data_IF_287830774920
#
_entry.id   IF_287830774920
#
_cell.length_a   1.000
_cell.length_b   1.000
_cell.length_c   1.000
_cell.angle_alpha   90.00
_cell.angle_beta   90.00
_cell.angle_gamma   90.00
#
_symmetry.space_group_name_H-M   'P 1'
#
loop_
_entity.id
_entity.type
_entity.pdbx_description
1 polymer ?
#
# COMPACT_ATOMS: atom_id res chain seq x y z
N UNK A 1 17.61 -39.50 -9.46
CA UNK A 1 18.78 -40.09 -8.64
C UNK A 1 18.96 -40.70 -7.63
N UNK A 2 19.66 -41.26 -7.28
CA UNK A 2 20.10 -42.25 -6.96
C UNK A 2 19.54 -42.95 -5.05
N UNK A 3 19.65 -41.89 -4.61
CA UNK A 3 19.48 -41.79 -2.77
C UNK A 3 17.81 -41.54 -2.97
N UNK A 4 17.14 -41.63 -3.96
CA UNK A 4 15.94 -41.25 -4.10
C UNK A 4 15.07 -42.45 -4.39
N UNK A 5 15.56 -43.23 -4.80
CA UNK A 5 14.70 -44.35 -5.87
C UNK A 5 14.41 -45.39 -5.18
N UNK A 6 14.47 -45.47 -3.78
CA UNK A 6 14.00 -46.49 -2.97
C UNK A 6 12.21 -45.56 -1.62
N UNK A 7 12.12 -44.55 -2.42
CA UNK A 7 11.07 -43.45 -2.00
C UNK A 7 9.76 -43.61 -3.03
N UNK A 8 9.27 -44.93 -2.67
CA UNK A 8 8.15 -44.52 -4.05
C UNK A 8 7.40 -43.99 -4.45
N UNK A 9 6.91 -43.23 -3.44
CA UNK A 9 5.93 -42.53 -2.80
C UNK A 9 6.18 -40.55 -3.47
N UNK A 10 7.35 -40.28 -3.59
CA UNK A 10 7.83 -39.13 -4.25
C UNK A 10 7.68 -39.55 -6.06
N UNK A 11 7.11 -38.68 -6.93
CA UNK A 11 7.53 -39.01 -8.32
C UNK A 11 8.11 -37.64 -8.67
N UNK A 12 8.23 -36.66 -7.91
CA UNK A 12 9.64 -35.41 -8.27
C UNK A 12 9.45 -34.69 -7.59
N UNK A 13 10.53 -34.07 -7.36
CA UNK A 13 11.16 -33.15 -5.70
C UNK A 13 12.07 -31.70 -7.28
N UNK A 14 11.44 -30.79 -7.45
CA UNK A 14 12.51 -29.51 -8.19
C UNK A 14 12.64 -28.22 -7.29
N UNK A 15 13.54 -27.84 -6.85
CA UNK A 15 13.71 -26.40 -6.23
C UNK A 15 14.14 -25.61 -7.27
N UNK A 16 13.22 -24.27 -7.42
CA UNK A 16 13.37 -23.03 -8.30
C UNK A 16 14.13 -22.04 -7.31
N UNK A 17 15.12 -21.47 -8.18
CA UNK A 17 15.79 -20.13 -7.31
C UNK A 17 15.90 -19.27 -8.54
N UNK A 18 15.19 -18.17 -8.53
CA UNK A 18 15.40 -17.26 -9.35
C UNK A 18 15.86 -16.05 -8.69
N UNK A 19 17.05 -14.65 -9.19
CA UNK A 19 16.74 -13.53 -8.91
C UNK A 19 16.84 -12.76 -10.34
N UNK A 20 15.95 -11.67 -10.70
CA UNK A 20 16.25 -11.03 -11.49
C UNK A 20 15.90 -8.88 -10.77
N UNK A 21 16.40 -8.05 -11.99
CA UNK A 21 16.09 -7.03 -12.19
C UNK A 21 15.43 -6.83 -13.34
N UNK A 22 14.33 -5.56 -13.07
CA UNK A 22 14.03 -4.82 -14.09
C UNK A 22 13.55 -3.38 -13.93
N UNK A 23 14.36 -2.58 -14.54
CA UNK A 23 13.83 -0.98 -14.41
C UNK A 23 11.91 -0.79 -15.10
N UNK A 24 11.58 0.16 -14.60
CA UNK A 24 10.41 0.77 -15.04
C UNK A 24 10.21 2.64 -15.34
N UNK A 25 10.49 2.60 -16.42
CA UNK A 25 10.64 3.64 -16.54
C UNK A 25 9.19 4.60 -17.22
N UNK A 26 7.93 4.36 -16.20
CA UNK A 26 6.53 4.67 -16.36
C UNK A 26 6.27 6.10 -15.89
N UNK A 27 7.22 7.09 -16.83
CA UNK A 27 6.69 8.31 -15.86
C UNK A 27 6.36 9.20 -16.88
N UNK A 28 5.42 10.03 -17.01
CA UNK A 28 4.42 11.20 -17.65
C UNK A 28 5.78 11.55 -18.49
N UNK A 29 5.37 11.57 -20.59
CA UNK A 29 6.48 12.64 -20.93
C UNK A 29 6.72 13.83 -20.42
N UNK A 30 7.93 14.57 -20.89
CA UNK A 30 8.18 15.90 -20.39
C UNK A 30 8.60 16.08 -19.34
N UNK A 31 8.36 15.38 -18.16
CA UNK A 31 8.49 15.58 -16.80
C UNK A 31 9.85 15.99 -16.16
N UNK A 32 11.12 16.04 -16.74
CA UNK A 32 12.47 16.01 -16.89
C UNK A 32 12.45 17.89 -17.32
N UNK A 33 11.05 18.42 -17.88
CA UNK A 33 11.38 19.84 -18.17
C UNK A 33 10.62 20.84 -17.56
N UNK A 34 11.32 21.82 -17.63
CA UNK A 34 10.44 23.35 -17.35
C UNK A 34 9.64 23.74 -17.95
N UNK A 35 8.42 23.44 -17.52
CA UNK A 35 7.57 24.62 -18.58
C UNK A 35 7.03 25.59 -17.95
N UNK A 36 6.88 26.70 -18.89
CA UNK A 36 6.52 27.29 -18.41
C UNK A 36 5.05 28.15 -19.12
N UNK A 37 3.99 28.51 -18.17
CA UNK A 37 2.74 28.44 -18.57
C UNK A 37 2.25 29.91 -18.62
N UNK A 38 1.46 29.64 -20.25
CA UNK A 38 1.01 31.16 -20.65
C UNK A 38 -0.13 31.58 -20.23
N UNK A 39 -0.74 32.51 -19.62
CA UNK A 39 -1.77 32.70 -18.93
C UNK A 39 -2.55 34.40 -19.69
N UNK A 40 -3.40 34.38 -19.67
CA UNK A 40 -4.37 35.54 -19.87
C UNK A 40 -4.37 36.50 -18.43
N UNK A 41 -4.26 37.27 -18.16
CA UNK A 41 -4.65 38.28 -17.39
C UNK A 41 -6.15 38.33 -16.68
N UNK A 42 -6.69 38.80 -15.78
CA UNK A 42 -7.91 38.78 -15.51
C UNK A 42 -8.11 40.26 -15.93
N UNK A 43 -7.06 41.13 -16.50
CA UNK A 43 -7.53 42.13 -16.37
C UNK A 43 -7.48 43.03 -17.64
N UNK A 44 -8.14 43.61 -18.12
CA UNK A 44 -7.72 44.73 -19.85
C UNK A 44 -7.17 45.52 -19.52
N UNK A 45 -6.40 45.65 -20.31
CA UNK A 45 -5.54 47.01 -20.21
C UNK A 45 -5.62 47.66 -21.97
N UNK A 46 -5.79 48.91 -22.34
CA UNK A 46 -6.13 49.23 -23.48
C UNK A 46 -7.11 48.29 -24.17
N UNK A 47 -7.98 47.67 -23.53
CA UNK A 47 -8.97 47.42 -24.98
C UNK A 47 -8.42 45.88 -24.76
N UNK A 48 -7.08 45.08 -24.37
CA UNK A 48 -7.03 43.85 -25.12
C UNK A 48 -6.31 43.16 -23.28
N UNK A 49 -6.85 41.73 -23.44
CA UNK A 49 -6.17 41.20 -22.45
C UNK A 49 -4.50 40.63 -22.96
N UNK A 50 -3.81 40.95 -21.79
CA UNK A 50 -2.80 40.47 -21.54
C UNK A 50 -2.11 39.32 -21.40
N UNK A 51 -1.23 38.57 -21.89
CA UNK A 51 -0.85 37.23 -22.08
C UNK A 51 0.15 37.67 -20.82
N UNK A 52 0.88 36.73 -20.16
CA UNK A 52 2.08 36.61 -18.88
C UNK A 52 2.36 35.03 -18.90
N UNK A 53 3.20 35.35 -18.72
CA UNK A 53 4.11 33.44 -18.17
C UNK A 53 4.33 33.77 -16.54
N UNK A 54 3.68 32.39 -16.00
CA UNK A 54 4.01 32.04 -15.12
C UNK A 54 5.24 31.06 -15.16
N UNK A 55 5.69 31.01 -13.85
CA UNK A 55 6.85 29.79 -13.38
C UNK A 55 6.06 28.71 -13.35
N UNK A 56 6.26 27.32 -13.57
CA UNK A 56 6.02 25.95 -13.52
C UNK A 56 5.71 26.42 -12.00
N UNK A 57 4.49 25.42 -11.15
CA UNK A 57 4.07 25.39 -10.26
C UNK A 57 4.39 24.32 -9.54
N UNK A 58 5.89 23.52 -10.27
CA UNK A 58 6.60 22.39 -9.50
C UNK A 58 8.09 22.67 -9.79
N UNK A 59 9.20 22.21 -8.70
CA UNK A 59 10.16 22.19 -9.19
C UNK A 59 10.21 20.77 -9.52
N UNK A 60 12.01 21.25 -10.55
CA UNK A 60 11.99 19.86 -11.15
C UNK A 60 13.12 19.07 -10.45
N UNK A 61 12.71 17.49 -10.39
CA UNK A 61 13.75 16.54 -9.65
C UNK A 61 14.85 16.72 -9.70
N UNK A 62 16.18 17.33 -9.20
CA UNK A 62 17.68 17.53 -9.93
C UNK A 62 17.86 16.15 -10.78
N UNK A 63 17.51 15.15 -9.83
CA UNK A 63 18.08 13.48 -10.66
C UNK A 63 16.80 12.60 -10.30
N UNK A 64 16.73 12.66 -11.61
CA UNK A 64 15.00 11.97 -12.24
C UNK A 64 15.97 10.17 -12.30
N UNK A 65 16.05 9.17 -12.00
CA UNK A 65 16.15 7.74 -12.20
C UNK A 65 15.37 6.90 -12.40
N UNK A 66 15.39 5.35 -12.92
CA UNK A 66 14.21 4.52 -13.46
C UNK A 66 13.94 3.87 -11.89
N UNK A 67 12.38 3.80 -11.53
CA UNK A 67 12.06 2.59 -10.50
C UNK A 67 12.90 1.79 -10.59
N UNK A 68 13.54 0.92 -9.85
CA UNK A 68 14.44 -0.65 -10.05
C UNK A 68 12.97 -1.21 -9.24
N UNK A 69 13.32 -2.50 -9.32
CA UNK A 69 12.72 -3.71 -9.05
C UNK A 69 13.25 -4.95 -9.58
N UNK A 70 13.92 -5.04 -8.07
CA UNK A 70 14.73 -6.57 -7.66
C UNK A 70 13.76 -7.68 -7.25
N UNK A 71 13.97 -8.99 -7.44
CA UNK A 71 12.92 -10.04 -6.79
C UNK A 71 13.90 -10.92 -6.82
N UNK A 72 14.16 -11.56 -5.72
CA UNK A 72 14.61 -12.74 -4.99
C UNK A 72 13.30 -13.97 -4.84
N UNK A 73 13.39 -14.95 -5.71
CA UNK A 73 12.05 -16.08 -5.40
C UNK A 73 12.84 -17.38 -5.33
N UNK A 74 12.84 -17.69 -3.85
CA UNK A 74 13.14 -19.00 -3.88
C UNK A 74 11.37 -20.02 -3.91
N UNK A 75 11.15 -21.44 -4.85
CA UNK A 75 9.88 -22.31 -5.36
C UNK A 75 10.30 -23.64 -4.99
N UNK A 76 9.76 -24.51 -4.94
CA UNK A 76 9.86 -25.69 -4.54
C UNK A 76 8.38 -26.66 -5.59
N UNK A 77 8.59 -27.30 -6.25
CA UNK A 77 7.50 -28.29 -6.85
C UNK A 77 7.71 -29.47 -6.65
N UNK A 78 6.58 -30.26 -6.29
CA UNK A 78 6.69 -32.14 -5.31
C UNK A 78 5.32 -32.50 -6.30
N UNK A 79 5.74 -33.49 -6.78
CA UNK A 79 4.83 -34.39 -7.01
C UNK A 79 4.83 -35.95 -6.40
N UNK A 80 3.74 -36.08 -5.81
CA UNK A 80 3.57 -37.39 -4.51
C UNK A 80 2.51 -38.31 -5.50
N UNK A 81 2.50 -39.59 -4.62
CA UNK A 81 1.76 -40.75 -4.68
C UNK A 81 0.82 -41.24 -6.17
N UNK A 82 2.34 -41.30 -7.19
CA UNK A 82 2.08 -41.50 -8.82
C UNK A 82 1.31 -39.94 -9.15
N UNK A 83 1.61 -38.98 -9.04
CA UNK A 83 1.42 -37.82 -9.49
C UNK A 83 -0.06 -37.09 -9.00
N UNK A 84 -0.75 -38.30 -8.12
CA UNK A 84 -2.17 -37.34 -7.67
C UNK A 84 -2.20 -36.25 -6.86
N UNK A 85 -1.04 -35.72 -6.12
CA UNK A 85 -0.80 -35.00 -5.27
C UNK A 85 -0.10 -33.89 -5.80
N UNK A 86 0.19 -32.78 -6.11
CA UNK A 86 0.95 -31.99 -6.31
C UNK A 86 0.90 -30.54 -5.61
N UNK A 87 2.42 -30.75 -5.12
CA UNK A 87 2.17 -29.17 -4.57
C UNK A 87 3.15 -28.05 -5.12
N UNK A 88 3.03 -26.91 -5.02
CA UNK A 88 4.04 -25.81 -5.38
C UNK A 88 3.98 -24.59 -4.54
N UNK A 89 5.27 -24.63 -3.73
CA UNK A 89 4.90 -23.09 -2.82
C UNK A 89 6.54 -22.38 -3.74
N UNK A 90 5.97 -20.96 -3.59
CA UNK A 90 6.81 -20.04 -3.58
C UNK A 90 7.08 -19.33 -2.12
N UNK A 91 8.24 -18.97 -2.02
CA UNK A 91 8.75 -17.44 -1.13
C UNK A 91 8.91 -16.80 -2.05
N UNK A 92 8.87 -14.91 -2.11
CA UNK A 92 9.57 -14.10 -2.74
C UNK A 92 9.96 -12.54 -1.72
N UNK A 93 10.77 -12.18 -2.18
CA UNK A 93 11.31 -10.69 -1.53
C UNK A 93 11.53 -10.21 -2.74
N UNK A 94 10.67 -8.98 -2.85
CA UNK A 94 11.01 -7.86 -4.03
C UNK A 94 11.19 -6.63 -3.62
N UNK A 95 12.17 -6.08 -3.93
CA UNK A 95 12.23 -4.46 -3.52
C UNK A 95 12.41 -3.84 -4.75
N UNK A 96 11.77 -2.79 -4.49
CA UNK A 96 11.33 -1.51 -5.59
C UNK A 96 12.03 -0.28 -5.08
N UNK A 97 13.26 0.30 -5.67
CA UNK A 97 13.53 1.69 -5.31
C UNK A 97 13.55 2.33 -6.24
N UNK A 98 14.06 3.38 -6.06
CA UNK A 98 13.75 4.73 -6.92
C UNK A 98 12.34 4.73 -6.99
N UNK A 99 11.53 4.79 -6.47
CA UNK A 99 9.92 5.06 -6.90
C UNK A 99 9.24 6.29 -7.24
N UNK A 100 8.92 7.12 -8.35
CA UNK A 100 8.53 8.11 -8.58
C UNK A 100 7.63 8.73 -7.89
N UNK A 101 7.73 9.38 -6.98
CA UNK A 101 6.76 9.63 -6.22
C UNK A 101 6.37 11.43 -5.97
N UNK A 102 5.83 11.66 -5.16
CA UNK A 102 6.07 13.29 -4.69
C UNK A 102 6.94 12.89 -3.48
N UNK A 103 7.42 14.12 -3.03
CA UNK A 103 8.50 14.20 -2.02
C UNK A 103 7.65 15.35 -1.04
N UNK A 104 8.67 15.42 0.05
CA UNK A 104 8.80 16.44 0.82
C UNK A 104 7.49 17.97 0.07
N UNK A 105 6.58 18.34 1.27
CA UNK A 105 6.07 19.67 1.11
C UNK A 105 6.87 21.02 1.18
N UNK A 106 7.50 21.77 -0.05
CA UNK A 106 7.69 23.33 0.54
C UNK A 106 7.00 23.95 1.54
N UNK A 107 7.84 24.88 1.88
CA UNK A 107 6.92 25.83 2.14
C UNK A 107 6.21 26.70 1.65
N UNK A 108 5.15 26.97 1.96
CA UNK A 108 3.85 27.85 1.15
C UNK A 108 4.71 29.20 0.72
N UNK A 109 5.76 30.16 1.44
CA UNK A 109 5.88 31.01 0.96
C UNK A 109 6.38 30.91 -0.69
N UNK A 110 6.86 29.47 -0.85
CA UNK A 110 7.94 29.50 -2.13
C UNK A 110 6.51 29.48 -3.26
N UNK A 111 5.38 29.24 -3.13
CA UNK A 111 4.37 29.31 -4.39
C UNK A 111 4.58 27.73 -4.94
N UNK A 112 5.39 26.61 -4.61
CA UNK A 112 5.64 25.50 -5.62
C UNK A 112 4.30 24.42 -4.63
N UNK A 113 3.82 23.45 -5.33
CA UNK A 113 4.01 22.06 -5.09
C UNK A 113 4.87 21.31 -4.78
N UNK A 114 4.69 20.43 -4.00
CA UNK A 114 5.78 19.34 -3.05
C UNK A 114 6.47 18.66 -4.69
N UNK A 115 7.19 18.42 -5.04
CA UNK A 115 8.28 18.24 -6.32
C UNK A 115 8.27 16.27 -6.03
N UNK A 116 8.00 15.93 -7.37
CA UNK A 116 8.16 14.78 -7.88
C UNK A 116 9.52 14.64 -8.44
N UNK A 117 9.87 13.10 -7.55
CA UNK A 117 11.32 12.31 -8.02
C UNK A 117 11.67 11.19 -7.11
N UNK A 118 12.22 10.59 -7.22
CA UNK A 118 12.75 9.13 -6.84
C UNK A 118 12.76 9.13 -5.03
N UNK A 119 11.83 9.57 -4.55
CA UNK A 119 11.51 9.71 -3.04
C UNK A 119 11.14 8.43 -1.90
N UNK A 120 11.01 7.68 -2.69
CA UNK A 120 10.71 6.52 -1.97
C UNK A 120 10.79 4.96 -2.70
N UNK A 121 11.02 4.39 -1.69
CA UNK A 121 11.55 2.61 -1.51
C UNK A 121 10.58 1.60 -0.85
N UNK A 122 10.00 0.86 -1.64
CA UNK A 122 9.42 -0.56 -0.77
C UNK A 122 9.94 -2.14 -0.96
N UNK A 123 9.34 -2.72 -0.01
CA UNK A 123 9.92 -4.03 0.21
C UNK A 123 8.45 -4.64 0.05
N UNK A 124 8.20 -5.91 -0.61
CA UNK A 124 7.24 -6.70 -0.63
C UNK A 124 7.74 -8.11 -0.12
N UNK A 125 7.07 -8.55 0.45
CA UNK A 125 7.79 -9.91 0.65
C UNK A 125 6.15 -11.07 0.96
N UNK A 126 5.88 -12.08 0.41
CA UNK A 126 4.82 -12.90 0.28
C UNK A 126 5.14 -14.11 0.05
N UNK A 127 4.14 -15.12 -0.35
CA UNK A 127 4.36 -16.69 -0.59
C UNK A 127 2.84 -17.06 -1.26
N UNK A 128 3.30 -18.26 -2.19
CA UNK A 128 2.37 -18.57 -2.67
C UNK A 128 2.24 -20.15 -2.55
N UNK A 129 1.02 -20.71 -2.38
CA UNK A 129 0.89 -22.21 -2.09
C UNK A 129 0.12 -22.99 -3.00
N UNK A 130 0.24 -23.66 -4.13
CA UNK A 130 -0.94 -24.07 -4.28
C UNK A 130 -0.58 -25.84 -4.31
N UNK A 131 -1.82 -26.70 -3.82
CA UNK A 131 -2.21 -27.99 -3.73
C UNK A 131 -3.43 -28.79 -4.44
N UNK A 132 -2.47 -29.34 -5.38
CA UNK A 132 -3.84 -30.04 -6.40
C UNK A 132 -3.90 -31.53 -6.02
N UNK A 133 -4.83 -31.98 -6.15
CA UNK A 133 -5.44 -33.54 -6.28
C UNK A 133 -5.94 -34.02 -7.63
N UNK A 134 -5.57 -35.02 -8.11
CA UNK A 134 -6.19 -35.83 -8.81
C UNK A 134 -5.79 -36.64 -8.87
N UNK A 135 -7.32 -37.67 -9.06
CA UNK A 135 -7.96 -39.09 -9.04
C UNK A 135 -8.70 -39.42 -10.12
N UNK A 136 -8.93 -40.56 -10.79
CA UNK A 136 -9.60 -41.43 -11.34
C UNK A 136 -10.24 -42.79 -10.87
N UNK A 137 -11.92 -43.09 -10.96
CA UNK A 137 -11.95 -44.27 -10.61
C UNK A 137 -12.99 -44.61 -11.41
N UNK A 138 -13.94 -45.79 -11.34
CA UNK A 138 -14.93 -46.34 -11.94
C UNK A 138 -16.01 -46.35 -11.55
N UNK A 139 -17.24 -45.65 -12.36
CA UNK A 139 -18.78 -45.74 -11.62
C UNK A 139 -19.15 -46.40 -13.26
N UNK A 140 -19.94 -47.43 -12.92
CA UNK A 140 -20.71 -47.97 -13.76
C UNK A 140 -20.20 -48.35 -15.12
N UNK A 141 -19.19 -48.83 -14.93
CA UNK A 141 -17.40 -49.69 -15.63
C UNK A 141 -16.96 -48.27 -16.31
N UNK A 142 -17.17 -46.84 -16.42
CA UNK A 142 -16.81 -45.64 -17.12
C UNK A 142 -16.02 -44.97 -16.40
N UNK A 143 -14.40 -44.12 -16.65
CA UNK A 143 -13.77 -43.64 -16.14
C UNK A 143 -14.52 -42.74 -15.48
N UNK A 144 -14.36 -42.21 -13.99
CA UNK A 144 -14.63 -41.06 -14.01
C UNK A 144 -13.14 -40.20 -13.45
N UNK A 145 -12.94 -38.91 -14.00
CA UNK A 145 -11.82 -38.11 -13.49
C UNK A 145 -11.86 -36.87 -12.79
N UNK A 146 -11.73 -37.01 -11.54
CA UNK A 146 -11.50 -35.88 -10.97
C UNK A 146 -10.44 -34.98 -10.90
N UNK A 147 -10.13 -33.60 -10.10
CA UNK A 147 -8.96 -32.44 -9.71
C UNK A 147 -9.65 -31.98 -9.01
N UNK A 148 -9.22 -31.34 -8.36
CA UNK A 148 -9.26 -30.30 -6.79
C UNK A 148 -7.84 -29.50 -6.71
N UNK A 149 -7.98 -28.72 -6.86
CA UNK A 149 -6.85 -27.23 -6.61
C UNK A 149 -7.43 -26.62 -5.44
N UNK A 150 -6.07 -26.08 -4.75
CA UNK A 150 -6.30 -25.13 -3.82
C UNK A 150 -5.10 -24.66 -3.72
N UNK A 151 -5.80 -22.97 -3.48
CA UNK A 151 -4.52 -21.86 -3.86
C UNK A 151 -4.73 -20.89 -2.76
N UNK A 152 -3.20 -20.95 -2.21
CA UNK A 152 -3.39 -19.28 -0.88
C UNK A 152 -1.93 -18.70 -0.97
N UNK A 153 -2.45 -17.65 -1.10
CA UNK A 153 -1.10 -16.50 -1.05
C UNK A 153 -1.45 -15.53 -0.35
N UNK A 154 -0.20 -14.97 0.04
CA UNK A 154 -0.32 -13.81 1.05
C UNK A 154 1.25 -12.60 0.52
N UNK A 155 0.49 -11.67 0.69
CA UNK A 155 1.92 -10.50 0.67
C UNK A 155 2.05 -9.01 1.73
N UNK A 156 3.09 -9.07 2.20
CA UNK A 156 2.99 -7.94 2.70
C UNK A 156 4.68 -6.91 2.33
N UNK A 157 3.85 -5.66 1.44
CA UNK A 157 4.66 -4.73 1.25
C UNK A 157 4.77 -3.68 2.49
N UNK A 158 5.80 -2.97 2.31
CA UNK A 158 6.32 -2.02 3.49
C UNK A 158 6.87 -1.01 3.27
N UNK A 159 6.85 0.08 2.88
CA UNK A 159 7.51 0.95 2.73
C UNK A 159 9.31 1.29 3.15
N UNK A 160 9.93 1.17 2.68
CA UNK A 160 11.48 1.33 3.47
C UNK A 160 12.08 2.15 3.17
N UNK A 161 11.84 3.54 2.98
CA UNK A 161 12.29 4.86 2.60
C UNK A 161 11.33 5.59 2.07
N UNK A 162 11.05 6.58 2.51
CA UNK A 162 10.51 7.71 2.31
C UNK A 162 10.52 9.48 2.45
N UNK A 163 11.03 10.13 1.28
CA UNK A 163 11.35 11.08 1.54
C UNK A 163 10.30 12.50 2.05
N UNK A 164 9.78 12.27 3.61
CA UNK A 164 8.74 13.23 4.06
C UNK A 164 9.37 13.80 4.57
N UNK A 165 9.28 15.22 4.95
CA UNK A 165 9.75 16.11 6.41
C UNK A 165 8.67 16.10 7.70
N UNK A 166 7.39 14.98 7.56
CA UNK A 166 6.60 14.83 8.62
C UNK A 166 6.53 13.34 8.91
N UNK A 167 7.39 13.26 10.18
CA UNK A 167 7.30 12.34 10.75
C UNK A 167 5.72 12.41 12.00
N UNK A 168 4.75 13.26 11.63
CA UNK A 168 3.50 13.00 12.09
C UNK A 168 2.59 12.69 10.93
N UNK A 169 2.02 11.30 11.64
CA UNK A 169 0.85 11.19 11.12
C UNK A 169 -0.13 11.29 10.28
N UNK A 170 -0.31 11.35 9.32
CA UNK A 170 -1.59 12.40 8.66
C UNK A 170 -2.74 12.43 9.48
N UNK A 171 -2.91 13.50 8.92
CA UNK A 171 -4.72 13.11 9.62
C UNK A 171 -5.91 12.42 8.95
N UNK A 172 -6.44 11.52 9.73
CA UNK A 172 -6.81 10.81 8.94
C UNK A 172 -7.33 10.22 7.85
N UNK A 173 -7.45 10.97 7.14
CA UNK A 173 -8.18 11.53 5.95
C UNK A 173 -6.89 11.64 4.36
N UNK A 174 -5.44 11.94 4.96
CA UNK A 174 -4.79 12.12 3.88
C UNK A 174 -3.78 10.76 3.61
N UNK A 175 -3.81 10.25 2.33
CA UNK A 175 -2.78 9.80 1.52
C UNK A 175 -1.86 9.96 1.95
N UNK A 176 -1.52 10.19 3.08
CA UNK A 176 0.01 10.06 3.44
C UNK A 176 0.91 8.72 3.61
N UNK A 177 2.34 8.98 2.76
CA UNK A 177 3.22 7.85 3.17
C UNK A 177 4.09 7.63 4.09
N UNK A 178 4.63 6.88 4.97
CA UNK A 178 5.64 7.25 5.66
C UNK A 178 6.41 6.11 5.89
N UNK A 179 7.75 6.43 6.27
CA UNK A 179 8.52 5.28 6.22
C UNK A 179 8.09 4.18 7.99
N UNK A 180 7.77 3.15 6.97
CA UNK A 180 7.50 1.58 7.79
C UNK A 180 5.84 1.46 7.80
N UNK A 181 5.62 2.27 6.93
CA UNK A 181 4.01 2.08 6.77
C UNK A 181 3.69 0.63 5.65
N UNK A 182 3.06 -0.15 6.05
CA UNK A 182 2.36 -1.33 5.05
C UNK A 182 1.18 -0.67 4.60
N UNK A 183 1.49 -1.08 3.11
CA UNK A 183 0.50 -0.65 2.61
C UNK A 183 -0.65 -1.33 1.93
N UNK A 184 -1.98 -0.41 2.58
CA UNK A 184 -2.50 -0.88 2.57
C UNK A 184 -3.62 -0.63 3.83
N UNK A 185 -2.39 -0.72 5.11
CA UNK A 185 -2.89 0.42 6.19
C UNK A 185 -4.58 1.05 6.28
N UNK A 186 -5.22 0.63 7.16
CA UNK A 186 -6.43 1.57 7.33
C UNK A 186 -6.23 1.94 8.81
N UNK A 187 -6.65 3.20 8.78
CA UNK A 187 -6.42 4.14 10.15
C UNK A 187 -7.74 4.24 10.38
N UNK A 188 -8.19 4.13 11.59
CA UNK A 188 -9.83 4.96 12.13
C UNK A 188 -9.56 4.70 13.82
N UNK A 189 -10.72 5.30 14.46
CA UNK A 189 -10.40 5.40 15.93
C UNK A 189 -11.16 3.89 16.44
N UNK A 190 -10.37 3.82 17.19
CA UNK A 190 -10.49 2.03 18.05
C UNK A 190 -11.90 2.48 18.63
N UNK A 191 -13.18 1.90 18.42
CA UNK A 191 -14.00 1.74 19.32
C UNK A 191 -14.15 0.86 20.22
N UNK A 192 -14.06 1.24 21.53
CA UNK A 192 -14.49 0.79 22.73
C UNK A 192 -15.84 0.18 22.90
N UNK A 193 -16.83 0.44 22.50
CA UNK A 193 -18.05 0.25 22.75
C UNK A 193 -19.32 1.34 22.61
N UNK A 194 -20.46 1.44 22.95
CA UNK A 194 -21.67 2.45 23.15
C UNK A 194 -21.66 3.00 24.34
N UNK A 195 -22.06 3.76 24.51
CA UNK A 195 -22.29 4.72 25.45
C UNK A 195 -23.96 4.19 26.56
N UNK A 196 -24.08 3.54 27.72
CA UNK A 196 -25.16 2.82 28.09
C UNK A 196 -26.06 3.64 28.79
N UNK A 197 -25.66 5.25 28.79
CA UNK A 197 -26.75 6.62 29.28
C UNK A 197 -26.01 8.05 29.09
N UNK A 198 -27.07 8.81 28.45
CA UNK A 198 -26.76 10.01 28.13
C UNK A 198 -25.62 11.13 29.33
N UNK A 199 -25.74 10.30 30.44
CA UNK A 199 -24.87 10.76 31.37
C UNK A 199 -23.39 10.39 31.40
N UNK A 200 -23.37 9.00 30.81
CA UNK A 200 -21.72 8.55 30.66
C UNK A 200 -21.21 9.33 29.45
N UNK A 201 -22.31 9.85 28.06
CA UNK A 201 -22.16 10.04 26.77
C UNK A 201 -21.10 11.54 27.00
N UNK A 202 -22.05 12.38 27.92
CA UNK A 202 -21.72 13.71 28.11
C UNK A 202 -20.48 13.79 29.02
N UNK A 203 -20.03 12.64 29.94
CA UNK A 203 -19.01 12.99 30.71
C UNK A 203 -17.94 12.83 30.08
N UNK A 204 -17.98 11.68 29.12
CA UNK A 204 -16.54 11.02 28.43
C UNK A 204 -16.48 12.20 26.79
N UNK A 205 -17.98 12.65 26.65
CA UNK A 205 -17.47 13.68 25.20
C UNK A 205 -17.00 14.90 25.92
N UNK A 206 -17.24 15.59 27.17
CA UNK A 206 -16.53 17.12 27.73
C UNK A 206 -14.90 16.69 27.76
N UNK A 207 -14.69 15.19 27.84
CA UNK A 207 -13.01 14.90 28.39
C UNK A 207 -12.20 14.64 27.16
N UNK A 208 -13.42 13.76 26.19
CA UNK A 208 -12.37 13.22 24.77
C UNK A 208 -12.59 13.78 23.51
N UNK A 209 -14.09 13.09 23.64
CA UNK A 209 -14.45 13.02 22.48
C UNK A 209 -14.98 14.58 21.29
N UNK A 210 -15.97 15.12 22.28
CA UNK A 210 -16.37 16.78 21.54
C UNK A 210 -15.31 17.68 20.81
N UNK A 211 -13.76 16.99 22.22
CA UNK A 211 -12.88 17.95 21.49
C UNK A 211 -12.20 17.89 19.94
N UNK A 212 -12.43 16.60 19.87
CA UNK A 212 -11.72 16.26 18.37
C UNK A 212 -12.87 16.40 17.17
N UNK A 213 -13.75 15.89 17.31
CA UNK A 213 -15.00 15.41 16.58
C UNK A 213 -16.01 16.46 15.82
N UNK A 214 -16.07 17.46 16.40
CA UNK A 214 -17.18 18.36 16.80
C UNK A 214 -16.84 19.72 16.82
N UNK A 215 -15.90 20.51 15.95
CA UNK A 215 -15.76 22.15 15.99
C UNK A 215 -16.79 23.19 15.75
N UNK A 216 -18.14 23.18 16.64
CA UNK A 216 -18.73 24.54 15.91
C UNK A 216 -20.52 24.09 16.13
N UNK A 217 -20.68 23.17 16.11
CA UNK A 217 -22.29 22.42 16.31
C UNK A 217 -22.49 21.79 17.81
N UNK A 218 -23.30 22.53 17.98
CA UNK A 218 -23.56 21.89 20.09
C UNK A 218 -24.54 20.18 20.13
N UNK A 219 -23.71 19.20 19.16
CA UNK A 219 -24.12 17.57 19.23
C UNK A 219 -23.58 17.46 20.46
N UNK A 220 -24.09 17.17 21.04
CA UNK A 220 -24.22 15.90 22.39
C UNK A 220 -23.66 14.72 21.90
N UNK A 221 -23.35 13.83 22.40
CA UNK A 221 -23.15 12.77 22.78
C UNK A 221 -24.37 11.50 23.20
N UNK A 222 -25.00 10.57 22.85
CA UNK A 222 -25.73 10.00 23.83
C UNK A 222 -25.81 8.85 23.96
N UNK A 223 -26.73 8.20 24.83
CA UNK A 223 -26.67 6.79 24.88
C UNK A 223 -26.98 6.23 23.53
N UNK A 224 -26.25 5.18 22.81
CA UNK A 224 -26.33 3.94 22.14
C UNK A 224 -25.36 4.80 20.70
N UNK A 225 -24.56 5.91 20.88
CA UNK A 225 -23.39 6.67 20.12
C UNK A 225 -21.78 6.09 20.50
N UNK A 226 -21.24 5.67 19.41
CA UNK A 226 -19.60 4.80 19.48
C UNK A 226 -19.15 6.09 20.30
N UNK A 227 -18.15 5.10 21.36
CA UNK A 227 -17.85 5.37 22.38
C UNK A 227 -16.24 4.86 21.75
N UNK A 228 -15.23 5.86 21.55
CA UNK A 228 -14.06 6.06 21.05
C UNK A 228 -12.71 5.91 21.82
N UNK A 229 -11.82 5.16 22.17
CA UNK A 229 -10.30 5.26 23.03
C UNK A 229 -9.86 6.10 22.77
N UNK A 230 -9.31 7.00 23.69
CA UNK A 230 -8.18 7.73 23.80
C UNK A 230 -6.90 7.10 24.58
N UNK A 231 -5.73 6.84 23.04
CA UNK A 231 -4.91 5.89 23.03
C UNK A 231 -3.80 6.37 23.56
N UNK A 232 -3.76 7.18 23.52
CA UNK A 232 -2.68 8.13 23.93
C UNK A 232 -2.46 8.92 25.28
N UNK A 233 -3.37 8.59 25.96
CA UNK A 233 -4.57 9.35 27.11
C UNK A 233 -3.99 10.91 26.93
N UNK A 234 -3.93 11.86 26.06
CA UNK A 234 -3.89 13.25 25.93
C UNK A 234 -5.37 14.03 26.61
N UNK A 235 -6.31 12.95 27.11
CA UNK A 235 -7.43 13.75 27.01
C UNK A 235 -8.58 14.16 25.88
N UNK A 236 -8.11 13.83 24.59
CA UNK A 236 -8.80 14.06 23.37
C UNK A 236 -8.42 12.85 22.35
N UNK A 237 -10.03 12.33 21.92
CA UNK A 237 -9.60 11.28 20.78
C UNK A 237 -9.36 12.00 19.38
N UNK A 238 -7.99 12.20 19.34
CA UNK A 238 -7.81 12.82 17.96
C UNK A 238 -6.68 11.64 16.76
N UNK A 239 -5.78 12.56 15.97
CA UNK A 239 -5.13 11.59 15.15
C UNK A 239 -3.64 11.08 15.78
N UNK A 240 -3.33 11.28 16.37
CA UNK A 240 -2.18 10.88 17.64
C UNK A 240 -1.19 12.60 17.46
#
# INVERSE_FOLDING_TARGET
ENFMKDISWINNIKWRFSIGKAGNGNVSPYKYMELLDFNKAGVIVDGSQRTYTSAPSSVLPANLTWETSSTINLGLDVNLLNNRLSFVGDIYQKETTDMFVTGAELPAVTGYSAPYGNNADMRTRGFEVSLGWTDSFRVANKPFNYSVRLSLWDSKSIITKYTSKSNTLPTLYANAYYEGMELGEIWGYHVVGLFATDEEAQEWGLKAQEKTFWSGDNKSWNAGDLKFADLDDSGAVNNG
#
